data_IF_274018194377
#
_entry.id   IF_274018194377
#
_cell.length_a   1.000
_cell.length_b   1.000
_cell.length_c   1.000
_cell.angle_alpha   90.00
_cell.angle_beta   90.00
_cell.angle_gamma   90.00
#
_symmetry.space_group_name_H-M   'P 1'
#
loop_
_entity.id
_entity.type
_entity.pdbx_description
1 polymer ?
#
# COMPACT_ATOMS: atom_id res chain seq x y z
N UNK A 1 -29.44 4.74 5.29
CA UNK A 1 -28.59 3.39 6.74
C UNK A 1 -29.02 1.94 6.01
N UNK A 2 -27.36 1.43 5.62
CA UNK A 2 -27.76 -0.20 5.12
C UNK A 2 -27.82 -1.06 6.37
N UNK A 3 -29.44 -1.64 5.69
CA UNK A 3 -29.42 -2.67 6.72
C UNK A 3 -28.76 -3.81 7.79
N UNK A 4 -28.54 -4.24 8.57
CA UNK A 4 -27.90 -5.12 9.35
C UNK A 4 -27.65 -6.16 9.01
N UNK A 5 -28.78 -6.51 7.95
CA UNK A 5 -28.62 -8.06 6.99
C UNK A 5 -27.22 -7.52 6.31
N UNK A 6 -27.01 -6.92 5.58
CA UNK A 6 -25.94 -6.44 4.45
C UNK A 6 -24.46 -6.48 5.15
N UNK A 7 -24.73 -5.59 6.24
CA UNK A 7 -23.34 -5.82 7.12
C UNK A 7 -22.50 -7.22 7.68
N UNK A 8 -23.98 -8.08 8.26
CA UNK A 8 -23.23 -9.39 8.24
C UNK A 8 -22.86 -10.03 7.11
N UNK A 9 -23.99 -10.03 6.18
CA UNK A 9 -23.31 -10.68 4.91
C UNK A 9 -21.93 -10.48 4.12
N UNK A 10 -21.73 -8.70 4.42
CA UNK A 10 -20.90 -8.42 3.94
C UNK A 10 -19.14 -9.04 4.86
N UNK A 11 -19.44 -9.08 5.76
CA UNK A 11 -18.28 -9.38 6.88
C UNK A 11 -18.13 -11.28 7.03
N UNK A 12 -19.43 -12.21 6.42
CA UNK A 12 -19.30 -13.33 6.26
C UNK A 12 -18.24 -13.32 4.99
N UNK A 13 -18.55 -12.77 4.00
CA UNK A 13 -18.44 -12.65 2.52
C UNK A 13 -16.63 -12.31 2.34
N UNK A 14 -16.23 -11.36 3.47
CA UNK A 14 -15.11 -10.38 3.81
C UNK A 14 -13.96 -11.94 4.39
N UNK A 15 -15.04 -12.88 5.72
CA UNK A 15 -14.15 -14.21 6.56
C UNK A 15 -13.95 -14.86 5.50
N UNK A 16 -14.85 -15.47 4.56
CA UNK A 16 -14.79 -16.36 3.37
C UNK A 16 -13.43 -15.96 2.33
N UNK A 17 -13.59 -14.95 2.03
CA UNK A 17 -12.57 -14.39 1.27
C UNK A 17 -11.06 -14.32 1.83
N UNK A 18 -11.05 -14.33 2.91
CA UNK A 18 -9.50 -14.69 3.76
C UNK A 18 -9.59 -16.12 3.50
N UNK A 19 -10.19 -16.65 4.41
CA UNK A 19 -10.16 -18.16 4.50
C UNK A 19 -9.91 -18.72 2.72
N UNK A 20 -10.27 -17.97 1.98
CA UNK A 20 -10.23 -19.04 0.31
C UNK A 20 -8.41 -18.53 -0.23
N UNK A 21 -8.11 -17.05 0.13
CA UNK A 21 -6.98 -16.72 0.22
C UNK A 21 -6.08 -17.68 0.81
N UNK A 22 -6.26 -17.51 2.11
CA UNK A 22 -5.40 -18.56 3.20
C UNK A 22 -5.15 -19.93 2.69
N UNK A 23 -6.29 -20.60 2.15
CA UNK A 23 -6.57 -21.62 1.80
C UNK A 23 -5.28 -22.46 0.38
N UNK A 24 -5.99 -20.91 -0.39
CA UNK A 24 -4.76 -21.22 -1.98
C UNK A 24 -3.77 -20.27 -1.48
N UNK A 25 -2.97 -19.73 -0.88
CA UNK A 25 -1.63 -19.82 -0.34
C UNK A 25 -0.97 -20.81 -0.17
N UNK A 26 -1.83 -21.41 1.07
CA UNK A 26 -0.88 -22.79 1.91
C UNK A 26 -0.71 -23.88 0.75
N UNK A 27 -2.10 -24.02 -0.11
CA UNK A 27 -1.69 -25.07 -1.58
C UNK A 27 -0.98 -24.74 -2.19
N UNK A 28 -0.82 -23.57 -2.70
CA UNK A 28 0.57 -23.24 -3.72
C UNK A 28 1.82 -22.94 -2.89
N UNK A 29 2.17 -22.85 -1.76
CA UNK A 29 3.22 -22.57 -1.46
C UNK A 29 3.36 -24.09 -1.06
N UNK A 30 4.39 -24.88 -1.67
CA UNK A 30 4.61 -26.30 -0.79
C UNK A 30 4.94 -26.27 1.03
N UNK A 31 4.21 -26.62 1.86
CA UNK A 31 4.17 -26.77 3.21
C UNK A 31 5.11 -25.69 4.04
N UNK A 32 4.64 -24.41 4.32
CA UNK A 32 5.29 -23.24 4.79
C UNK A 32 5.64 -24.00 6.21
N UNK A 33 6.79 -24.53 6.43
CA UNK A 33 7.59 -25.26 7.35
C UNK A 33 8.21 -23.74 8.54
N UNK A 34 7.33 -23.84 9.23
CA UNK A 34 7.49 -23.00 10.53
C UNK A 34 9.14 -23.31 11.14
N UNK A 35 10.00 -24.15 11.30
CA UNK A 35 11.11 -24.86 10.84
C UNK A 35 12.43 -24.68 10.03
N UNK A 36 11.49 -24.64 8.93
CA UNK A 36 12.38 -24.11 7.62
C UNK A 36 12.82 -22.19 7.88
N UNK A 37 11.72 -21.82 8.14
CA UNK A 37 11.81 -20.70 8.47
C UNK A 37 12.59 -19.97 9.01
N UNK A 38 12.44 -20.61 10.49
CA UNK A 38 13.50 -20.66 11.58
C UNK A 38 15.12 -21.07 11.01
N UNK A 39 14.92 -22.08 10.60
CA UNK A 39 16.63 -22.57 9.97
C UNK A 39 17.11 -21.40 9.28
N UNK A 40 16.29 -20.86 8.59
CA UNK A 40 16.67 -19.66 6.89
C UNK A 40 17.26 -18.34 8.10
N UNK A 41 15.83 -18.44 8.95
CA UNK A 41 16.55 -17.49 9.83
C UNK A 41 17.94 -17.44 10.81
N UNK A 42 17.63 -18.22 11.50
CA UNK A 42 19.07 -18.86 12.00
C UNK A 42 20.66 -18.49 10.92
N UNK A 43 20.43 -19.05 9.97
CA UNK A 43 21.48 -19.08 8.71
C UNK A 43 21.68 -17.60 8.31
N UNK A 44 20.74 -16.39 8.71
CA UNK A 44 21.34 -15.65 7.73
C UNK A 44 21.75 -14.77 8.84
N UNK A 45 22.71 -13.55 8.48
CA UNK A 45 23.18 -12.48 8.35
C UNK A 45 22.45 -11.83 9.91
N UNK A 46 23.22 -11.52 11.03
CA UNK A 46 21.86 -10.76 12.31
C UNK A 46 22.40 -9.07 11.38
N UNK A 47 23.02 -9.16 11.13
CA UNK A 47 23.20 -8.13 11.01
C UNK A 47 22.60 -7.05 9.73
N UNK A 48 22.14 -8.23 8.44
CA UNK A 48 21.05 -8.45 7.33
C UNK A 48 19.86 -8.17 8.07
N UNK A 49 19.63 -8.85 8.94
CA UNK A 49 18.21 -8.64 9.69
C UNK A 49 17.57 -7.32 10.69
N UNK A 50 18.98 -7.03 11.26
CA UNK A 50 18.69 -5.94 11.64
C UNK A 50 18.78 -4.53 10.73
N UNK A 51 19.49 -4.91 9.61
CA UNK A 51 19.21 -3.62 8.58
C UNK A 51 18.04 -3.42 7.98
N UNK A 52 17.23 -4.78 7.77
CA UNK A 52 16.15 -4.90 7.17
C UNK A 52 14.86 -4.09 8.05
N UNK A 53 15.00 -4.75 9.74
CA UNK A 53 14.00 -4.18 10.35
C UNK A 53 14.09 -2.38 10.76
N UNK A 54 15.53 -2.18 10.83
CA UNK A 54 15.94 -0.55 10.74
C UNK A 54 15.56 0.16 9.42
N UNK A 55 15.17 -0.56 8.19
CA UNK A 55 14.45 -0.35 6.70
C UNK A 55 12.82 0.10 7.28
N UNK A 56 12.58 -1.19 7.45
CA UNK A 56 10.88 -1.04 7.58
C UNK A 56 10.62 -0.21 8.44
N UNK A 57 11.06 0.05 9.61
CA UNK A 57 11.10 1.44 10.48
C UNK A 57 10.98 2.50 9.98
N UNK A 58 11.95 2.70 9.30
CA UNK A 58 12.15 3.69 8.60
C UNK A 58 11.02 4.31 7.72
N UNK A 59 10.57 3.29 6.47
CA UNK A 59 9.35 3.00 6.02
C UNK A 59 8.33 3.76 6.33
N UNK A 60 8.11 2.89 7.54
CA UNK A 60 7.02 3.37 8.45
C UNK A 60 6.64 4.88 8.90
N UNK A 61 8.09 5.23 9.04
CA UNK A 61 7.98 6.69 10.04
C UNK A 61 8.19 7.63 8.76
N UNK A 62 8.75 7.69 7.72
CA UNK A 62 8.68 8.24 6.72
C UNK A 62 7.20 8.79 5.76
N UNK A 63 6.52 7.38 5.73
CA UNK A 63 5.26 7.43 5.12
C UNK A 63 4.22 8.03 6.37
N UNK A 64 4.28 8.13 7.55
CA UNK A 64 3.79 8.33 8.64
C UNK A 64 4.33 10.04 8.38
N UNK A 65 4.78 10.48 8.17
CA UNK A 65 5.65 11.66 8.45
C UNK A 65 5.09 12.59 7.33
N UNK A 66 4.58 11.76 6.03
CA UNK A 66 3.95 11.95 4.58
C UNK A 66 2.77 12.63 4.83
N UNK A 67 1.90 11.21 4.97
CA UNK A 67 0.57 11.51 5.81
C UNK A 67 0.40 12.72 6.76
N UNK A 68 1.22 12.96 7.65
CA UNK A 68 1.22 13.70 8.84
C UNK A 68 1.31 15.60 7.94
N UNK A 69 2.56 15.64 6.68
CA UNK A 69 2.69 16.83 5.88
C UNK A 69 1.21 17.05 5.53
N UNK A 70 0.32 16.04 4.56
CA UNK A 70 -0.45 16.45 3.99
C UNK A 70 -2.03 16.86 4.97
N UNK A 71 -1.91 16.11 6.14
CA UNK A 71 -2.94 16.95 6.86
C UNK A 71 -2.74 18.19 7.36
N UNK A 72 -1.15 17.78 7.65
CA UNK A 72 -1.32 19.61 8.33
C UNK A 72 -1.24 20.70 7.35
N UNK A 73 -1.10 20.41 6.30
CA UNK A 73 -1.29 21.35 5.03
C UNK A 73 -2.42 21.18 4.63
N UNK A 74 -3.48 20.36 5.10
CA UNK A 74 -5.35 20.96 5.24
C UNK A 74 -5.46 21.42 6.45
N UNK A 75 -4.44 21.60 7.33
CA UNK A 75 -5.20 22.51 8.38
C UNK A 75 -5.13 21.56 10.02
N UNK A 76 -5.01 20.27 9.00
CA UNK A 76 -5.20 19.57 10.19
C UNK A 76 -3.61 18.69 11.02
N UNK A 77 -3.41 19.47 11.99
CA UNK A 77 -1.63 18.84 12.23
C UNK A 77 -1.60 18.34 13.47
N UNK A 78 -1.19 16.77 13.28
CA UNK A 78 -1.13 15.76 14.52
C UNK A 78 0.65 15.52 15.04
N UNK A 79 0.73 14.86 15.65
CA UNK A 79 1.70 14.37 16.22
C UNK A 79 2.38 13.14 15.30
N UNK A 80 3.75 13.34 15.62
CA UNK A 80 4.64 11.87 14.95
C UNK A 80 3.85 10.36 14.97
N UNK A 81 3.82 10.31 16.57
CA UNK A 81 3.68 9.18 16.98
C UNK A 81 1.98 8.48 16.20
N UNK A 82 0.90 9.80 15.86
CA UNK A 82 -0.23 9.36 15.55
C UNK A 82 0.10 8.86 13.95
N UNK A 83 0.79 10.01 13.40
CA UNK A 83 0.83 9.86 12.18
C UNK A 83 1.60 8.00 11.45
N UNK A 84 2.03 7.92 12.68
CA UNK A 84 3.32 6.56 12.28
C UNK A 84 2.20 5.63 12.62
N UNK A 85 1.33 5.55 13.43
CA UNK A 85 0.04 4.84 14.10
C UNK A 85 -0.93 4.54 12.80
N UNK A 86 -0.68 5.41 11.80
CA UNK A 86 -1.57 5.67 10.35
C UNK A 86 -0.97 4.82 9.44
N UNK A 87 0.03 4.85 9.51
CA UNK A 87 0.65 4.43 8.57
C UNK A 87 1.41 2.89 8.67
N UNK A 88 1.30 2.22 10.26
CA UNK A 88 1.75 1.14 10.83
C UNK A 88 0.30 0.31 10.25
N UNK A 89 -0.95 0.79 10.60
CA UNK A 89 -2.30 0.15 10.20
C UNK A 89 -2.51 0.14 8.65
N UNK A 90 -2.02 0.88 8.23
CA UNK A 90 -1.96 0.99 6.65
C UNK A 90 -1.57 -0.51 6.26
N UNK A 91 -0.01 -0.67 6.56
CA UNK A 91 1.17 -1.48 6.05
C UNK A 91 0.65 -2.94 6.66
N UNK A 92 0.19 -3.39 8.18
CA UNK A 92 -0.24 -3.78 8.94
C UNK A 92 -1.36 -4.90 8.04
N UNK A 93 -2.52 -3.62 7.78
CA UNK A 93 -4.11 -4.36 7.36
C UNK A 93 -3.53 -4.72 5.98
N UNK A 94 -2.94 -4.34 5.50
CA UNK A 94 -2.60 -4.02 4.06
C UNK A 94 -1.78 -6.02 3.88
N UNK A 95 -0.79 -6.21 4.45
CA UNK A 95 -0.21 -7.64 4.57
C UNK A 95 -1.07 -8.94 4.86
N UNK A 96 -2.49 -8.65 5.38
CA UNK A 96 -3.10 -9.56 6.47
C UNK A 96 -4.84 -9.33 5.11
N UNK A 97 -5.03 -8.54 4.20
CA UNK A 97 -5.80 -8.68 3.28
C UNK A 97 -5.66 -8.87 1.88
N UNK A 98 -6.67 -9.64 1.43
CA UNK A 98 -6.19 -10.16 -0.26
C UNK A 98 -6.21 -8.70 -0.89
N UNK A 99 -4.90 -8.72 -1.82
CA UNK A 99 -4.65 -7.46 -2.93
C UNK A 99 -4.09 -5.99 -1.78
N UNK A 100 -3.77 -6.18 -0.87
CA UNK A 100 -3.48 -5.00 -0.18
C UNK A 100 -4.87 -4.25 0.03
N UNK A 101 -5.99 -4.22 0.23
CA UNK A 101 -7.41 -3.50 -0.15
C UNK A 101 -7.72 -3.23 1.85
N UNK A 102 -7.13 -3.88 2.48
CA UNK A 102 -7.88 -3.16 4.22
C UNK A 102 -6.87 -2.26 4.16
N UNK A 103 -5.57 -1.81 3.76
CA UNK A 103 -4.86 -0.42 4.26
C UNK A 103 -4.67 0.71 4.11
N UNK A 104 -5.53 1.02 3.68
CA UNK A 104 -6.27 2.30 2.95
C UNK A 104 -7.51 2.94 3.69
N UNK A 105 -8.50 1.64 4.57
CA UNK A 105 -9.44 2.20 5.02
C UNK A 105 -9.17 2.05 6.32
N UNK A 106 -8.51 1.25 7.10
CA UNK A 106 -7.75 1.13 8.42
C UNK A 106 -6.77 2.42 8.68
N UNK A 107 -6.00 2.93 7.60
CA UNK A 107 -5.20 4.36 8.41
C UNK A 107 -6.69 5.46 8.23
N UNK A 108 -7.36 5.10 7.27
CA UNK A 108 -8.74 6.19 6.97
C UNK A 108 -9.48 6.24 8.38
N UNK A 109 -9.63 5.14 9.04
CA UNK A 109 -10.33 4.89 10.38
C UNK A 109 -9.13 5.26 11.76
N UNK A 110 -7.95 4.92 11.47
CA UNK A 110 -7.07 5.84 12.81
C UNK A 110 -7.24 7.44 12.68
N UNK A 111 -6.89 7.98 11.48
CA UNK A 111 -7.20 9.05 10.89
C UNK A 111 -8.34 9.60 11.92
N UNK A 112 -9.43 9.41 11.11
CA UNK A 112 -10.63 9.70 12.12
C UNK A 112 -10.96 9.42 13.61
N UNK A 113 -10.72 8.71 13.75
CA UNK A 113 -10.00 8.39 15.38
C UNK A 113 -9.54 9.51 16.20
N UNK A 114 -8.31 9.66 15.48
CA UNK A 114 -7.30 11.21 15.92
C UNK A 114 -8.40 12.32 15.76
N UNK A 115 -9.68 12.52 15.06
CA UNK A 115 -10.61 13.52 14.90
C UNK A 115 -9.85 14.30 13.71
N UNK A 116 -9.31 13.66 12.94
CA UNK A 116 -9.03 14.35 11.21
C UNK A 116 -10.63 14.12 10.51
N UNK A 117 -11.02 15.12 10.04
CA UNK A 117 -12.26 15.06 8.85
C UNK A 117 -12.47 13.79 8.19
N UNK A 118 -13.61 12.84 7.90
CA UNK A 118 -13.60 12.38 6.84
C UNK A 118 -12.97 12.39 4.99
N UNK A 119 -13.73 13.90 4.95
CA UNK A 119 -13.28 14.42 3.82
C UNK A 119 -11.36 14.95 3.62
N UNK A 120 -10.81 15.00 4.48
CA UNK A 120 -9.36 15.97 4.59
C UNK A 120 -8.71 14.15 4.89
N UNK A 121 -9.22 13.43 5.10
CA UNK A 121 -8.66 11.92 5.23
C UNK A 121 -9.03 11.34 3.71
N UNK A 122 -9.66 11.18 3.26
CA UNK A 122 -10.24 10.97 1.84
C UNK A 122 -8.73 11.48 1.18
N UNK A 123 -9.08 13.04 0.93
CA UNK A 123 -7.92 13.83 0.50
C UNK A 123 -6.86 13.51 0.32
N UNK A 124 -6.49 13.16 1.77
CA UNK A 124 -4.67 13.05 2.09
C UNK A 124 -4.59 11.19 1.72
N UNK A 125 -5.52 10.63 1.77
CA UNK A 125 -4.79 9.62 1.03
C UNK A 125 -4.79 9.12 -0.30
N UNK A 126 -5.70 9.59 -0.65
CA UNK A 126 -5.67 9.87 -2.04
C UNK A 126 -4.41 10.93 -2.50
N UNK A 127 -3.99 11.40 -2.33
CA UNK A 127 -2.88 12.51 -2.80
C UNK A 127 -1.36 11.33 -2.38
N UNK A 128 -1.66 10.51 -1.20
CA UNK A 128 -0.53 9.38 -0.98
C UNK A 128 -0.64 8.59 -1.81
N UNK A 129 -1.48 8.04 -2.40
CA UNK A 129 -1.97 6.47 -3.29
C UNK A 129 -1.01 7.23 -4.60
N UNK A 130 -1.66 8.99 -5.05
CA UNK A 130 -0.86 9.17 -6.26
C UNK A 130 0.66 9.33 -6.64
N UNK A 131 1.14 9.82 -4.74
CA UNK A 131 2.69 9.95 -4.59
C UNK A 131 3.12 8.77 -4.96
N UNK A 132 2.76 7.81 -3.75
CA UNK A 132 3.24 6.44 -4.84
C UNK A 132 3.41 6.05 -5.72
N UNK A 133 2.27 5.90 -6.67
CA UNK A 133 2.10 5.47 -7.90
C UNK A 133 3.12 6.47 -8.65
N UNK A 134 3.37 7.58 -9.01
CA UNK A 134 4.17 8.22 -9.44
C UNK A 134 5.78 7.59 -9.29
N UNK A 135 6.17 7.46 -7.74
CA UNK A 135 7.18 7.27 -6.99
C UNK A 135 7.72 5.96 -7.72
N UNK A 136 6.90 4.98 -7.83
CA UNK A 136 7.00 3.27 -8.47
C UNK A 136 7.24 3.51 -10.11
N UNK A 137 6.53 4.27 -10.63
CA UNK A 137 6.51 4.76 -11.93
C UNK A 137 8.12 5.42 -12.15
N UNK A 138 8.48 6.23 -11.81
CA UNK A 138 9.67 7.07 -11.71
C UNK A 138 11.04 5.79 -11.36
N UNK A 139 10.86 5.15 -10.28
CA UNK A 139 11.91 3.86 -10.40
C UNK A 139 12.16 2.86 -11.11
N UNK A 140 10.44 2.43 -11.35
CA UNK A 140 10.86 1.68 -12.94
C UNK A 140 11.14 2.48 -13.85
N UNK A 141 11.23 3.68 -14.34
CA UNK A 141 12.00 3.97 -15.48
C UNK A 141 13.45 4.15 -15.04
N UNK A 142 13.85 4.49 -13.97
CA UNK A 142 14.99 4.64 -13.94
C UNK A 142 15.78 3.24 -13.98
N UNK A 143 15.10 2.38 -13.13
CA UNK A 143 15.67 0.67 -13.38
C UNK A 143 15.64 0.17 -14.50
N UNK A 144 15.04 0.53 -15.74
CA UNK A 144 15.07 0.18 -17.17
C UNK A 144 16.05 0.66 -17.72
N UNK A 145 15.87 2.35 -17.75
CA UNK A 145 17.37 2.96 -18.50
C UNK A 145 18.60 2.14 -17.97
N UNK A 146 18.76 2.41 -16.67
CA UNK A 146 20.01 2.11 -15.87
C UNK A 146 20.35 0.48 -16.85
N UNK A 147 19.48 -0.28 -16.59
CA UNK A 147 19.52 -1.99 -17.06
C UNK A 147 18.71 -2.53 -17.58
N UNK A 148 18.53 -2.02 -18.87
CA UNK A 148 17.59 -2.64 -20.55
C UNK A 148 18.10 -3.99 -20.19
N UNK A 149 18.89 -4.80 -20.07
CA UNK A 149 19.08 -5.94 -20.66
C UNK A 149 18.21 -6.51 -18.98
N UNK A 150 18.07 -5.95 -17.85
CA UNK A 150 17.34 -6.39 -17.25
C UNK A 150 15.48 -7.30 -17.64
N UNK A 151 15.67 -6.47 -18.58
CA UNK A 151 14.44 -6.82 -19.41
C UNK A 151 13.91 -7.90 -20.63
N UNK A 152 15.07 -7.85 -21.16
CA UNK A 152 15.40 -8.61 -22.27
C UNK A 152 15.55 -10.76 -21.49
N UNK A 153 15.90 -10.74 -20.04
CA UNK A 153 15.24 -11.95 -19.66
C UNK A 153 14.46 -12.62 -19.21
N UNK A 154 13.04 -11.61 -19.11
CA UNK A 154 11.68 -11.59 -19.64
C UNK A 154 11.07 -12.59 -20.53
N UNK A 155 10.16 -13.35 -20.55
CA UNK A 155 9.40 -14.02 -21.23
C UNK A 155 8.33 -13.32 -21.88
N UNK A 156 7.92 -12.98 -23.44
CA UNK A 156 7.09 -12.13 -23.59
C UNK A 156 5.92 -12.00 -22.88
N UNK A 157 5.26 -13.00 -22.25
CA UNK A 157 3.90 -12.67 -21.39
C UNK A 157 4.30 -11.57 -20.00
N UNK A 158 6.13 -11.64 -19.48
CA UNK A 158 6.07 -10.65 -18.37
C UNK A 158 6.30 -9.55 -19.41
N UNK A 159 6.47 -9.09 -20.41
CA UNK A 159 6.96 -7.95 -20.94
C UNK A 159 4.51 -7.36 -20.98
N UNK A 160 4.33 -7.81 -21.80
CA UNK A 160 2.82 -7.80 -21.96
C UNK A 160 2.37 -7.43 -20.87
N UNK A 161 2.69 -8.44 -19.52
CA UNK A 161 1.95 -7.46 -18.09
C UNK A 161 3.05 -6.46 -17.91
N UNK A 162 4.10 -6.12 -18.12
CA UNK A 162 5.15 -4.66 -17.60
C UNK A 162 4.34 -3.82 -18.08
N UNK A 163 4.37 -3.96 -19.33
CA UNK A 163 3.24 -2.89 -20.23
C UNK A 163 2.12 -2.21 -20.10
N UNK A 164 1.24 -3.03 -19.61
CA UNK A 164 -0.29 -3.02 -19.35
C UNK A 164 -0.21 -2.41 -18.17
N UNK A 165 0.31 -3.18 -17.16
CA UNK A 165 0.69 -2.33 -15.73
C UNK A 165 0.96 -0.98 -15.79
N UNK A 166 2.34 -0.96 -16.61
CA UNK A 166 2.58 0.67 -16.74
C UNK A 166 1.71 1.31 -17.57
N UNK A 167 0.69 1.33 -18.67
CA UNK A 167 -0.50 1.98 -19.05
C UNK A 167 -1.10 2.35 -18.46
N UNK A 168 -1.82 1.49 -17.26
CA UNK A 168 -2.91 1.19 -16.58
C UNK A 168 -2.30 2.87 -15.49
N UNK A 169 -1.32 2.39 -14.61
CA UNK A 169 -0.55 3.19 -13.81
C UNK A 169 -0.39 4.67 -14.31
N UNK A 170 0.22 5.20 -15.40
CA UNK A 170 -0.58 6.46 -16.37
C UNK A 170 -1.40 6.44 -16.26
N UNK A 171 -2.40 5.88 -16.64
CA UNK A 171 -3.58 6.35 -16.80
C UNK A 171 -4.15 6.95 -15.46
N UNK A 172 -4.03 6.34 -14.69
CA UNK A 172 -4.52 6.74 -13.31
C UNK A 172 -4.17 8.15 -12.96
N UNK A 173 -2.84 8.03 -12.56
CA UNK A 173 -2.09 9.00 -12.65
C UNK A 173 -2.57 10.31 -13.56
N UNK A 174 -2.78 10.48 -14.99
CA UNK A 174 -3.79 11.56 -15.55
C UNK A 174 -4.89 11.72 -15.18
N UNK A 175 -5.74 10.82 -14.71
CA UNK A 175 -7.02 10.94 -14.27
C UNK A 175 -6.74 11.67 -13.34
N UNK A 176 -6.05 11.18 -12.35
CA UNK A 176 -5.52 12.08 -11.30
C UNK A 176 -5.28 13.36 -11.26
N UNK A 177 -4.44 14.18 -11.60
CA UNK A 177 -4.04 15.24 -12.74
C UNK A 177 -5.45 15.86 -13.62
N UNK A 178 -5.97 15.55 -13.86
CA UNK A 178 -6.94 15.71 -14.65
C UNK A 178 -7.95 16.12 -13.86
N UNK A 179 -8.54 15.54 -12.99
CA UNK A 179 -9.26 15.80 -11.68
C UNK A 179 -8.64 16.93 -10.96
N UNK A 180 -7.43 17.29 -10.57
CA UNK A 180 -6.49 18.37 -9.94
C UNK A 180 -6.74 19.91 -10.94
N UNK A 181 -6.39 19.45 -12.07
CA UNK A 181 -6.51 20.81 -12.66
C UNK A 181 -7.85 21.36 -13.15
N UNK A 182 -8.84 20.05 -12.90
CA UNK A 182 -9.90 20.26 -13.97
C UNK A 182 -10.91 21.65 -12.82
N UNK A 183 -10.28 21.31 -11.69
CA UNK A 183 -10.94 22.34 -10.10
C UNK A 183 -10.45 23.55 -10.21
N UNK A 184 -9.32 23.93 -10.65
CA UNK A 184 -8.44 24.90 -10.59
C UNK A 184 -8.63 25.50 -11.96
N UNK A 185 -9.48 25.60 -12.88
CA UNK A 185 -10.29 26.44 -14.03
C UNK A 185 -11.76 26.03 -13.83
N UNK A 186 -12.32 25.81 -12.75
CA UNK A 186 -13.64 26.31 -12.24
C UNK A 186 -13.53 27.56 -11.13
N UNK A 187 -12.91 27.95 -10.73
CA UNK A 187 -12.41 28.87 -9.93
C UNK A 187 -11.44 30.29 -10.40
#
# INVERSE_FOLDING_TARGET
MKSPKNRRMAGVLFLLLVCATVFFVTQSSGSFSLREFRDDLAGSSPGLIAAAAACMVCYVLLEGLSLRHLTGSLGYRRGVLPSAVWSAADIFFSAITPSATGGQPASALCMMRCGVPAAVTTVALLINLAMYTVSILLIGAVCTVLRPGMLAGFGTLSHVLIAAGTVIQFGLVAVFFMLVFRKRLAF
#
